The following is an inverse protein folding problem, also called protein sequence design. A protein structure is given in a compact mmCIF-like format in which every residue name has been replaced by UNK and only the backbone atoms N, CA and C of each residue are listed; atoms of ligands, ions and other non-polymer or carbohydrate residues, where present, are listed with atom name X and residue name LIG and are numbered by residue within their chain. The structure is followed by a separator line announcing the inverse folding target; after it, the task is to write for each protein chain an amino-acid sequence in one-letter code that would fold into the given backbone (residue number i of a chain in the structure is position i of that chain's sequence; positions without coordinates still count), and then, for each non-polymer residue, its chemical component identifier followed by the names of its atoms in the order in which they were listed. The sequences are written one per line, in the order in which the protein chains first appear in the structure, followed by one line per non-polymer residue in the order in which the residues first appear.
data_IF_902241127456
#
_entry.id   IF_902241127456
#
_cell.length_a   1.000
_cell.length_b   1.000
_cell.length_c   1.000
_cell.angle_alpha   90.00
_cell.angle_beta   90.00
_cell.angle_gamma   90.00
#
_symmetry.space_group_name_H-M   'P 1'
#
loop_
_entity.id
_entity.type
_entity.pdbx_description
1 polymer ?
#
# COMPACT_ATOMS: atom_id res chain seq x y z
N UNK A 1 27.65 11.34 21.33
CA UNK A 1 26.40 11.29 21.03
C UNK A 1 26.46 9.72 21.33
N UNK A 2 24.99 9.67 22.72
CA UNK A 2 24.89 8.77 23.34
C UNK A 2 23.34 8.30 22.32
N UNK A 3 23.69 6.68 21.68
CA UNK A 3 22.69 5.55 21.00
C UNK A 3 21.71 5.50 22.35
N UNK A 4 20.87 6.28 22.81
CA UNK A 4 19.83 5.37 23.17
C UNK A 4 19.62 4.09 23.16
N UNK A 5 19.46 3.24 23.86
CA UNK A 5 18.87 1.83 22.78
C UNK A 5 17.68 2.09 23.06
N UNK A 6 17.00 1.86 21.69
CA UNK A 6 15.57 1.63 21.84
C UNK A 6 15.39 0.56 22.28
N UNK A 7 14.87 0.19 23.36
CA UNK A 7 13.97 -0.96 23.94
C UNK A 7 12.91 -1.54 23.54
N UNK A 8 13.04 -2.58 22.08
CA UNK A 8 11.64 -3.10 21.18
C UNK A 8 10.93 -3.98 21.70
N UNK A 9 10.66 -3.35 22.57
CA UNK A 9 9.62 -4.31 23.43
C UNK A 9 8.07 -4.59 23.25
N UNK A 10 8.34 -5.18 21.54
CA UNK A 10 7.25 -6.09 20.92
C UNK A 10 5.99 -6.45 21.48
N UNK A 11 5.89 -7.04 22.48
CA UNK A 11 4.98 -7.47 23.07
C UNK A 11 3.59 -6.54 23.49
N UNK A 12 3.71 -5.15 23.65
CA UNK A 12 2.38 -4.50 24.10
C UNK A 12 1.49 -5.03 23.18
N UNK A 13 1.80 -5.36 21.81
CA UNK A 13 0.31 -5.82 20.47
C UNK A 13 -0.06 -7.19 20.41
N UNK A 14 -0.48 -7.20 21.91
CA UNK A 14 -1.31 -8.65 22.13
C UNK A 14 -2.27 -8.32 21.27
N UNK A 15 -2.88 -9.25 20.36
CA UNK A 15 -4.14 -9.27 19.58
C UNK A 15 -5.39 -9.26 20.43
N UNK A 16 -5.75 -8.03 20.62
CA UNK A 16 -7.00 -7.40 20.81
C UNK A 16 -7.93 -8.12 20.69
N UNK A 17 -8.91 -9.42 21.45
CA UNK A 17 -9.90 -9.73 21.57
C UNK A 17 -10.68 -9.66 20.52
N UNK A 18 -11.12 -10.55 19.42
CA UNK A 18 -12.18 -9.95 18.26
C UNK A 18 -13.26 -9.14 18.63
N UNK A 19 -13.99 -9.55 19.87
CA UNK A 19 -14.87 -8.87 20.38
C UNK A 19 -14.51 -7.21 20.46
N UNK A 20 -13.73 -6.81 20.85
CA UNK A 20 -13.58 -5.27 21.01
C UNK A 20 -13.42 -4.74 19.26
N UNK A 21 -12.73 -5.09 18.43
CA UNK A 21 -12.67 -4.86 17.19
C UNK A 21 -13.54 -3.72 16.64
N UNK A 22 -12.94 -2.64 15.98
CA UNK A 22 -14.35 -1.99 15.39
C UNK A 22 -15.20 -2.55 14.27
N UNK A 23 -16.12 -2.07 14.25
CA UNK A 23 -17.87 -3.12 13.60
C UNK A 23 -16.93 -3.48 12.19
N UNK A 24 -16.15 -2.34 11.12
CA UNK A 24 -15.77 -2.40 10.36
C UNK A 24 -14.21 -3.65 10.07
N UNK A 25 -13.34 -4.05 11.01
CA UNK A 25 -12.69 -4.82 11.48
C UNK A 25 -13.24 -5.99 11.43
N UNK A 26 -14.16 -6.35 12.59
CA UNK A 26 -14.77 -7.81 12.58
C UNK A 26 -15.46 -8.13 10.99
N UNK A 27 -15.86 -7.12 10.56
CA UNK A 27 -16.70 -7.55 8.72
C UNK A 27 -15.28 -8.34 8.28
N UNK A 28 -14.40 -7.20 7.86
CA UNK A 28 -12.91 -8.04 7.64
C UNK A 28 -12.34 -8.92 7.85
N UNK A 29 -12.38 -8.97 9.19
CA UNK A 29 -12.03 -10.72 9.57
C UNK A 29 -12.80 -11.94 9.25
N UNK A 30 -14.55 -11.57 8.68
CA UNK A 30 -15.78 -12.44 8.89
C UNK A 30 -15.31 -13.15 6.89
N UNK A 31 -15.30 -11.81 6.09
CA UNK A 31 -14.70 -11.78 4.96
C UNK A 31 -13.33 -12.67 4.61
N UNK A 32 -12.38 -12.43 5.38
CA UNK A 32 -10.93 -13.46 5.24
C UNK A 32 -11.05 -14.66 5.68
N UNK A 33 -11.79 -15.05 6.69
CA UNK A 33 -12.18 -16.42 6.73
C UNK A 33 -13.05 -17.02 6.02
N UNK A 34 -13.75 -16.68 4.76
CA UNK A 34 -14.46 -17.09 3.61
C UNK A 34 -13.34 -17.15 2.07
N UNK A 35 -12.27 -16.05 2.47
CA UNK A 35 -11.77 -16.03 1.27
C UNK A 35 -10.75 -16.97 0.65
N UNK A 36 -10.55 -17.08 -0.91
CA UNK A 36 -9.60 -17.81 -1.27
C UNK A 36 -8.53 -17.54 -0.71
N UNK A 37 -7.73 -18.82 -1.13
CA UNK A 37 -6.40 -18.34 -0.59
C UNK A 37 -5.63 -17.51 -1.16
N UNK A 38 -5.89 -17.06 -1.99
CA UNK A 38 -5.38 -15.43 -2.74
C UNK A 38 -6.63 -14.85 -3.76
N UNK A 39 -6.40 -13.67 -4.06
CA UNK A 39 -6.78 -12.69 -4.70
C UNK A 39 -5.92 -11.85 -5.98
N UNK A 40 -6.05 -12.35 -7.20
CA UNK A 40 -5.26 -11.33 -7.89
C UNK A 40 -5.44 -10.22 -8.53
N UNK A 41 -4.76 -9.26 -8.71
CA UNK A 41 -5.36 -8.04 -9.09
C UNK A 41 -4.19 -7.33 -9.83
N UNK A 42 -4.49 -6.86 -11.37
CA UNK A 42 -4.10 -5.94 -12.60
C UNK A 42 -3.57 -4.86 -12.13
N UNK A 43 -2.19 -3.95 -12.01
CA UNK A 43 -2.66 -2.98 -12.00
C UNK A 43 -2.30 -2.15 -13.50
N UNK A 44 -3.39 -1.51 -13.58
CA UNK A 44 -3.22 -0.46 -15.21
C UNK A 44 -2.04 0.23 -15.28
N UNK A 45 -1.36 0.13 -16.35
CA UNK A 45 -0.13 0.57 -16.77
C UNK A 45 -0.80 2.26 -16.64
N UNK A 46 -1.25 2.98 -17.76
CA UNK A 46 -1.68 4.05 -17.34
C UNK A 46 -1.71 4.83 -16.34
N UNK A 47 -1.98 4.21 -14.95
CA UNK A 47 -2.41 4.59 -13.73
C UNK A 47 -0.82 4.56 -13.15
N UNK A 48 -0.28 3.45 -13.06
CA UNK A 48 0.76 3.13 -12.29
C UNK A 48 2.57 3.53 -12.81
N UNK A 49 1.86 3.44 -14.41
CA UNK A 49 3.38 3.59 -15.23
C UNK A 49 3.85 2.38 -15.39
N UNK A 50 3.74 1.10 -14.54
CA UNK A 50 3.57 -0.46 -15.25
C UNK A 50 2.34 -1.23 -14.66
N UNK A 51 2.29 -2.23 -15.37
CA UNK A 51 1.28 -3.31 -15.09
C UNK A 51 1.96 -4.31 -14.21
N UNK A 52 1.25 -4.46 -13.34
CA UNK A 52 2.07 -5.87 -12.41
C UNK A 52 0.59 -6.46 -11.74
N UNK A 53 0.89 -7.80 -11.48
CA UNK A 53 0.07 -8.86 -11.22
C UNK A 53 0.04 -8.94 -9.60
N UNK A 54 -0.49 -7.84 -8.98
CA UNK A 54 -0.83 -8.16 -7.09
C UNK A 54 -1.43 -9.53 -6.75
N UNK A 55 -0.64 -9.91 -6.00
CA UNK A 55 -1.39 -10.97 -5.58
C UNK A 55 -1.97 -11.06 -3.75
N UNK A 56 -2.90 -9.99 -3.47
CA UNK A 56 -3.64 -10.41 -1.97
C UNK A 56 -3.54 -12.02 -1.40
N UNK A 57 -2.93 -12.26 -0.43
CA UNK A 57 -2.32 -13.05 0.15
C UNK A 57 -3.61 -13.39 1.28
N UNK A 58 -4.02 -14.44 1.60
CA UNK A 58 -4.93 -14.46 2.77
C UNK A 58 -4.48 -14.26 4.27
N UNK A 59 -3.29 -14.62 4.41
CA UNK A 59 -1.95 -14.23 5.54
C UNK A 59 -1.93 -12.94 5.31
N UNK A 60 -1.53 -12.32 4.20
CA UNK A 60 -1.25 -10.78 4.61
C UNK A 60 -2.85 -9.84 5.03
N UNK A 61 -3.90 -10.39 4.65
CA UNK A 61 -5.19 -9.69 4.99
C UNK A 61 -5.09 -10.11 6.43
N UNK A 62 -4.84 -11.16 7.17
CA UNK A 62 -4.70 -12.01 8.15
C UNK A 62 -4.20 -10.97 9.50
N UNK A 63 -2.83 -10.76 8.78
CA UNK A 63 -1.53 -9.53 9.22
C UNK A 63 -1.76 -8.53 9.52
N UNK A 64 -2.86 -7.72 8.66
CA UNK A 64 -3.44 -6.76 8.48
C UNK A 64 -4.16 -6.38 9.52
N UNK A 65 -5.49 -7.39 9.69
CA UNK A 65 -6.59 -7.48 10.27
C UNK A 65 -6.19 -7.52 12.37
N UNK A 66 -4.86 -8.13 11.80
CA UNK A 66 -4.27 -8.52 13.65
C UNK A 66 -2.95 -7.27 13.75
N UNK A 67 -3.16 -5.82 13.42
CA UNK A 67 -2.35 -4.93 13.34
C UNK A 67 -0.95 -4.92 13.07
N UNK A 68 -0.94 -5.77 12.44
CA UNK A 68 0.74 -6.32 12.20
C UNK A 68 1.33 -5.33 10.56
N UNK A 69 2.53 -5.10 10.39
CA UNK A 69 2.91 -4.11 9.64
C UNK A 69 2.27 -4.87 7.94
N UNK A 70 1.53 -3.55 7.67
CA UNK A 70 0.30 -3.91 6.03
C UNK A 70 1.89 -4.54 4.94
N UNK A 71 0.92 -5.34 4.78
CA UNK A 71 1.88 -6.02 3.18
C UNK A 71 1.31 -4.71 2.21
N UNK A 72 2.64 -5.03 1.36
CA UNK A 72 2.65 -4.12 -0.05
C UNK A 72 1.16 -4.42 -0.83
N UNK A 73 1.25 -5.36 -1.32
CA UNK A 73 -0.27 -6.03 -1.71
C UNK A 73 -1.56 -5.52 -1.02
N UNK A 74 -1.63 -5.61 -0.06
CA UNK A 74 -2.46 -4.84 0.61
C UNK A 74 -2.83 -2.99 0.11
N UNK A 75 -1.55 -2.67 0.72
CA UNK A 75 -1.80 -1.37 0.32
C UNK A 75 -1.87 -1.44 -0.93
N UNK A 76 -1.43 -2.03 -2.21
CA UNK A 76 -1.47 -1.78 -3.85
C UNK A 76 -3.08 -2.15 -4.36
N UNK A 77 -3.69 -2.58 -3.30
CA UNK A 77 -5.26 -3.10 -3.23
C UNK A 77 -6.15 -2.00 -3.04
N UNK A 78 -5.33 -1.37 -1.81
CA UNK A 78 -6.28 -0.03 -1.57
C UNK A 78 -5.97 0.86 -2.63
N UNK A 79 -4.87 1.23 -3.05
CA UNK A 79 -4.84 2.29 -3.90
C UNK A 79 -5.20 2.15 -5.65
N UNK A 80 -5.49 0.55 -5.69
CA UNK A 80 -6.49 0.34 -7.03
C UNK A 80 -8.06 0.41 -6.47
N UNK A 81 -8.61 0.56 -5.69
CA UNK A 81 -9.82 0.89 -4.83
C UNK A 81 -10.06 2.56 -5.22
N UNK A 82 -8.78 3.20 -4.62
CA UNK A 82 -8.93 4.61 -4.76
C UNK A 82 -8.98 5.08 -6.05
N UNK A 83 -8.33 4.02 -7.29
CA UNK A 83 -8.33 4.39 -8.23
C UNK A 83 -9.55 4.28 -8.77
N UNK A 84 -10.23 3.36 -8.56
CA UNK A 84 -11.69 2.84 -9.27
C UNK A 84 -12.70 4.12 -8.80
N UNK A 85 -12.35 4.46 -7.44
CA UNK A 85 -13.40 5.49 -7.08
C UNK A 85 -13.07 6.95 -7.51
N UNK A 86 -11.94 7.12 -7.96
CA UNK A 86 -11.79 8.59 -8.89
C UNK A 86 -12.10 8.32 -10.27
N UNK A 87 -11.90 7.30 -10.77
CA UNK A 87 -12.72 7.05 -11.97
C UNK A 87 -14.03 7.36 -12.21
N UNK A 88 -14.73 6.75 -11.41
CA UNK A 88 -16.21 6.27 -11.10
C UNK A 88 -16.80 8.16 -10.86
N UNK A 89 -15.80 8.45 -10.04
CA UNK A 89 -15.97 10.30 -9.88
C UNK A 89 -15.48 11.38 -10.46
N UNK A 90 -14.77 10.97 -12.11
CA UNK A 90 -14.74 11.50 -13.51
C UNK A 90 -13.52 12.21 -12.84
N UNK A 91 -12.56 12.24 -11.42
CA UNK A 91 -11.47 12.88 -11.44
C UNK A 91 -10.17 12.39 -11.19
N UNK A 92 -10.28 11.27 -12.25
CA UNK A 92 -8.78 10.50 -12.10
C UNK A 92 -7.83 11.33 -12.18
N UNK A 93 -8.21 12.06 -13.86
CA UNK A 93 -7.40 12.82 -14.34
C UNK A 93 -6.18 13.81 -13.48
N UNK A 94 -6.83 14.37 -12.24
CA UNK A 94 -5.92 15.09 -10.93
C UNK A 94 -5.22 14.14 -10.50
N UNK A 95 -4.85 13.19 -10.93
CA UNK A 95 -3.58 12.31 -10.11
C UNK A 95 -2.90 11.27 -10.38
N UNK A 96 -1.94 11.07 -10.36
CA UNK A 96 -0.79 10.15 -10.85
C UNK A 96 -0.47 9.42 -9.87
N UNK A 97 -0.45 7.92 -9.45
CA UNK A 97 0.49 6.98 -9.04
C UNK A 97 1.41 6.38 -9.20
N UNK A 98 2.38 6.28 -8.18
CA UNK A 98 3.61 5.08 -8.61
C UNK A 98 3.13 3.69 -7.80
N UNK A 99 3.68 2.94 -8.59
CA UNK A 99 3.55 1.33 -8.05
C UNK A 99 3.93 1.48 -6.75
N UNK A 100 3.34 1.12 -5.55
CA UNK A 100 4.14 0.70 -4.30
C UNK A 100 4.93 -0.25 -4.55
N UNK A 101 5.40 -1.16 -5.35
CA UNK A 101 6.23 -2.86 -4.64
C UNK A 101 7.35 -2.27 -5.61
N UNK A 102 7.31 -1.26 -6.41
CA UNK A 102 8.75 -1.02 -7.31
C UNK A 102 9.03 0.09 -6.77
N UNK A 103 8.97 0.82 -5.94
CA UNK A 103 9.47 2.11 -5.14
C UNK A 103 9.89 1.41 -3.43
N UNK A 104 9.13 0.47 -3.40
CA UNK A 104 9.45 -0.18 -1.17
C UNK A 104 10.99 -1.40 -1.79
N UNK A 105 10.46 -2.22 -0.80
CA UNK A 105 11.80 -3.31 -0.86
C UNK A 105 12.03 -4.08 -1.35
N UNK A 106 13.11 -4.61 -2.35
CA UNK A 106 13.61 -5.09 -3.25
C UNK A 106 14.27 -4.33 -4.58
N UNK A 107 14.33 -3.14 -4.77
CA UNK A 107 14.99 -2.51 -5.98
C UNK A 107 16.45 -2.08 -5.40
N UNK A 108 17.03 -1.53 -6.69
CA UNK A 108 18.33 -1.02 -6.56
C UNK A 108 17.86 0.67 -6.53
N UNK A 109 18.82 1.73 -5.29
CA UNK A 109 18.21 2.97 -5.48
C UNK A 109 18.22 3.49 -7.19
N UNK A 110 19.33 3.17 -8.25
CA UNK A 110 18.88 3.62 -9.80
C UNK A 110 17.42 3.49 -10.03
N UNK A 111 17.21 2.17 -9.99
CA UNK A 111 16.09 1.46 -10.57
C UNK A 111 14.67 2.42 -10.17
N UNK A 112 14.87 2.78 -8.53
CA UNK A 112 13.97 3.81 -8.16
C UNK A 112 13.84 4.96 -8.33
N UNK A 113 14.65 5.40 -8.42
CA UNK A 113 15.19 6.94 -8.98
C UNK A 113 14.77 7.04 -10.47
N UNK A 114 15.30 6.10 -11.58
CA UNK A 114 14.72 5.93 -12.66
C UNK A 114 13.12 6.15 -12.96
N UNK A 115 12.67 5.60 -11.79
CA UNK A 115 10.80 5.01 -11.94
C UNK A 115 10.31 6.32 -11.50
N UNK A 116 10.53 6.83 -10.66
CA UNK A 116 10.20 8.18 -9.96
C UNK A 116 10.72 9.32 -11.02
N UNK A 117 11.49 9.47 -11.37
CA UNK A 117 11.77 10.41 -12.13
C UNK A 117 11.03 10.24 -13.73
N UNK A 118 10.68 8.62 -14.16
CA UNK A 118 9.58 8.97 -15.31
C UNK A 118 8.37 8.94 -15.01
N UNK A 119 8.00 9.08 -13.53
CA UNK A 119 6.16 9.17 -13.63
C UNK A 119 6.32 10.52 -12.90
N UNK A 120 7.42 11.70 -12.19
CA UNK A 120 7.33 12.60 -12.50
C UNK A 120 7.51 13.49 -13.33
N UNK A 121 8.12 13.23 -14.48
CA UNK A 121 8.30 14.18 -16.05
C UNK A 121 7.37 13.75 -16.74
N UNK A 122 6.83 12.74 -16.57
CA UNK A 122 4.69 12.03 -16.80
C UNK A 122 4.07 12.92 -16.69
N UNK A 123 4.14 13.51 -15.25
CA UNK A 123 3.04 14.38 -14.24
C UNK A 123 2.84 15.80 -15.22
N UNK A 124 1.70 16.38 -15.01
CA UNK A 124 1.24 17.72 -15.63
C UNK A 124 1.06 18.30 -14.71
N UNK A 125 1.02 19.39 -14.72
CA UNK A 125 1.08 20.71 -13.58
C UNK A 125 -0.39 20.75 -12.82
N UNK A 126 -1.59 20.50 -13.27
CA UNK A 126 -2.39 20.19 -12.33
C UNK A 126 -2.48 18.59 -11.65
N UNK A 127 -1.85 18.07 -11.57
CA UNK A 127 -1.70 16.54 -11.10
C UNK A 127 -1.25 16.11 -9.87
N UNK A 128 -1.29 15.72 -9.11
CA UNK A 128 -1.36 15.31 -7.96
C UNK A 128 -0.21 14.18 -8.19
N UNK A 129 1.00 13.78 -8.04
CA UNK A 129 1.40 12.73 -7.84
C UNK A 129 1.78 11.91 -6.39
N UNK A 130 0.90 10.48 -6.01
CA UNK A 130 1.16 10.17 -4.92
C UNK A 130 2.17 8.60 -5.10
N UNK A 131 2.99 9.08 -4.04
CA UNK A 131 4.44 7.83 -3.77
C UNK A 131 3.97 7.35 -2.39
N UNK A 132 3.48 5.91 -2.39
CA UNK A 132 3.69 5.27 -1.14
C UNK A 132 4.97 4.78 -1.36
N UNK A 133 5.60 4.89 0.26
CA UNK A 133 7.13 3.94 0.17
C UNK A 133 6.89 3.77 1.30
N UNK A 134 7.80 2.67 1.47
CA UNK A 134 8.13 1.52 2.81
C UNK A 134 9.37 2.01 3.02
N UNK A 135 9.68 1.78 4.38
CA UNK A 135 11.10 1.71 4.96
C UNK A 135 11.24 1.20 6.04
N UNK A 136 11.60 -0.16 6.27
CA UNK A 136 11.73 -0.73 6.93
C UNK A 136 10.33 -1.13 7.97
N UNK A 137 9.44 -1.00 7.41
CA UNK A 137 8.05 -1.48 7.89
C UNK A 137 7.21 -0.18 8.52
N UNK A 138 8.17 0.72 8.04
CA UNK A 138 6.82 2.23 8.32
C UNK A 138 6.80 2.67 6.35
N UNK A 139 5.32 2.77 6.56
CA UNK A 139 4.96 3.51 5.61
C UNK A 139 4.77 5.31 5.39
N UNK A 140 5.03 5.68 4.39
CA UNK A 140 5.20 7.19 4.11
C UNK A 140 4.30 7.04 2.82
N UNK A 141 3.24 8.38 3.39
CA UNK A 141 2.28 9.05 1.27
C UNK A 141 3.75 9.87 1.23
N UNK A 142 4.31 10.02 0.27
CA UNK A 142 4.79 11.66 -0.41
C UNK A 142 3.59 12.00 -1.58
N UNK A 143 3.30 13.13 -1.46
CA UNK A 143 2.72 14.04 -2.57
C UNK A 143 3.71 15.17 -3.30
N UNK A 144 3.39 15.27 -4.32
CA UNK A 144 4.11 16.19 -5.01
C UNK A 144 2.69 16.66 -5.98
N UNK A 145 2.68 18.29 -5.87
CA UNK A 145 1.82 19.20 -6.06
C UNK A 145 2.60 20.21 -7.36
#
# INVERSE_FOLDING_TARGET
MDYGEFTKDMTTFAPTPIQNAPVTLRFLLRMVKHMRPAIQITTPYDVFGIQRKCCIMIESLKDFSSMRPIAIACLGAYIMYLYTRMESLRTLNLYKFVDVGSISCGSSKEERAQLLTTRLLGTDYDQLLLIPYNFGNHWTLVVIN
#
